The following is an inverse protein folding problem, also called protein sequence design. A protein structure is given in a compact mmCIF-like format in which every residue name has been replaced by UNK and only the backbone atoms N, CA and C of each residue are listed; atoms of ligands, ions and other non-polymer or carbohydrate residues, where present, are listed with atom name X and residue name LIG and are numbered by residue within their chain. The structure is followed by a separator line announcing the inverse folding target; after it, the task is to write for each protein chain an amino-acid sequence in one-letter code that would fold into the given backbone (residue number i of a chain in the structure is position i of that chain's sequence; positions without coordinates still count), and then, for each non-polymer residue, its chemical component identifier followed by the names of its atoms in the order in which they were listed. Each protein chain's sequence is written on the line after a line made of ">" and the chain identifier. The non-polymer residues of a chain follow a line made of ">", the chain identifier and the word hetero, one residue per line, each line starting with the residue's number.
data_IF_281795866918
#
_entry.id   IF_281795866918
#
_cell.length_a   1.000
_cell.length_b   1.000
_cell.length_c   1.000
_cell.angle_alpha   90.00
_cell.angle_beta   90.00
_cell.angle_gamma   90.00
#
_symmetry.space_group_name_H-M   'P 1'
#
loop_
_entity.id
_entity.type
_entity.pdbx_description
1 polymer ?
#
# COMPACT_ATOMS: atom_id res chain seq x y z
N UNK A 1 -20.47 -10.32 20.20
CA UNK A 1 -19.59 -10.34 19.52
C UNK A 1 -18.39 -9.84 20.08
N UNK A 2 -18.37 -8.81 20.63
CA UNK A 2 -16.82 -8.29 21.14
C UNK A 2 -16.51 -8.66 22.50
N UNK A 3 -17.68 -9.62 23.51
CA UNK A 3 -16.37 -10.16 24.17
C UNK A 3 -15.69 -11.21 24.08
N UNK A 4 -15.63 -11.72 22.27
CA UNK A 4 -14.41 -12.65 21.93
C UNK A 4 -12.97 -11.67 22.04
N UNK A 5 -12.91 -11.03 22.14
CA UNK A 5 -11.19 -10.10 21.96
C UNK A 5 -11.56 -9.23 23.52
N UNK A 6 -11.28 -10.29 25.13
CA UNK A 6 -11.14 -8.99 25.78
C UNK A 6 -10.30 -8.46 26.20
N UNK A 7 -8.53 -9.19 25.21
CA UNK A 7 -7.38 -8.53 25.12
C UNK A 7 -7.50 -7.25 24.05
N UNK A 8 -8.00 -6.59 23.61
CA UNK A 8 -8.59 -5.49 22.46
C UNK A 8 -9.28 -4.77 23.28
N UNK A 9 -10.72 -5.44 23.53
CA UNK A 9 -11.50 -4.30 23.86
C UNK A 9 -12.50 -4.67 24.98
N UNK A 10 -12.35 -3.60 26.47
CA UNK A 10 -13.42 -3.97 27.22
C UNK A 10 -14.63 -2.57 27.12
N UNK A 11 -15.58 -3.26 27.89
CA UNK A 11 -16.81 -2.46 28.15
C UNK A 11 -16.79 -1.69 29.74
N UNK A 12 -17.25 -0.44 29.70
CA UNK A 12 -17.67 0.48 30.43
C UNK A 12 -19.16 1.03 30.06
N UNK A 13 -19.17 2.01 31.29
CA UNK A 13 -20.32 2.47 31.61
C UNK A 13 -20.17 3.95 32.01
N UNK A 14 -20.77 4.63 31.11
CA UNK A 14 -20.57 5.80 31.13
C UNK A 14 -22.15 6.69 32.12
N UNK A 15 -21.23 7.09 32.83
CA UNK A 15 -22.00 7.92 34.27
C UNK A 15 -23.32 8.53 33.55
N UNK A 16 -24.60 8.58 34.31
CA UNK A 16 -25.66 9.22 33.49
C UNK A 16 -25.41 10.97 33.82
N UNK A 17 -25.23 12.12 32.47
CA UNK A 17 -24.74 13.27 33.19
C UNK A 17 -25.91 13.69 34.05
N UNK A 18 -26.06 14.55 35.01
CA UNK A 18 -27.00 15.34 36.38
C UNK A 18 -28.06 15.63 35.72
N UNK A 19 -28.13 16.08 34.28
CA UNK A 19 -29.19 17.10 33.55
C UNK A 19 -29.50 15.88 32.73
N UNK A 20 -30.73 15.48 32.67
CA UNK A 20 -31.18 14.73 31.34
C UNK A 20 -31.33 15.52 29.59
N UNK A 21 -30.70 15.46 28.88
CA UNK A 21 -31.19 15.96 27.86
C UNK A 21 -32.63 15.64 26.90
N UNK A 22 -33.14 14.49 27.61
CA UNK A 22 -34.41 13.60 27.04
C UNK A 22 -35.33 13.48 27.95
N UNK A 23 -36.36 13.31 28.06
CA UNK A 23 -37.47 12.96 29.42
C UNK A 23 -36.99 11.47 28.95
N UNK A 24 -35.95 10.78 29.25
CA UNK A 24 -36.34 9.14 29.20
C UNK A 24 -35.42 8.59 30.09
N UNK A 25 -35.57 8.76 31.47
CA UNK A 25 -34.96 8.16 32.47
C UNK A 25 -33.39 8.46 31.99
N UNK A 26 -32.77 7.49 33.35
CA UNK A 26 -31.38 7.38 33.69
C UNK A 26 -31.14 6.02 32.81
N UNK A 27 -30.49 6.46 31.30
CA UNK A 27 -30.04 5.40 30.41
C UNK A 27 -28.55 5.23 30.48
N UNK A 28 -28.14 4.34 31.66
CA UNK A 28 -26.75 3.53 31.42
C UNK A 28 -26.06 3.13 30.10
N UNK A 29 -25.41 3.69 29.67
CA UNK A 29 -24.95 3.48 28.39
C UNK A 29 -24.07 2.57 28.58
N UNK A 30 -23.91 1.07 27.54
CA UNK A 30 -22.97 0.50 27.69
C UNK A 30 -21.84 0.72 26.58
N UNK A 31 -20.80 0.92 26.32
CA UNK A 31 -19.68 1.18 25.64
C UNK A 31 -18.93 0.98 25.60
N UNK A 32 -18.20 0.64 24.41
CA UNK A 32 -16.53 -0.10 24.33
C UNK A 32 -15.53 0.65 23.78
N UNK A 33 -14.69 0.25 24.72
CA UNK A 33 -12.91 1.18 24.57
C UNK A 33 -12.29 0.22 24.26
N UNK A 34 -10.88 0.84 23.32
CA UNK A 34 -9.93 -0.43 23.60
C UNK A 34 -9.06 -0.85 24.86
N UNK A 35 -8.52 -1.73 24.76
CA UNK A 35 -7.96 -1.66 26.47
C UNK A 35 -6.60 -0.53 26.46
N UNK A 36 -6.31 -0.15 27.52
CA UNK A 36 -5.00 0.38 27.37
C UNK A 36 -3.60 0.06 26.48
N UNK A 37 -4.01 -1.09 26.62
CA UNK A 37 -2.65 -1.89 26.01
C UNK A 37 -2.17 -2.25 24.45
N UNK A 38 -4.02 -2.16 24.22
CA UNK A 38 -4.83 -2.17 22.77
C UNK A 38 -4.20 -1.05 22.26
N UNK A 39 -5.06 0.34 23.17
CA UNK A 39 -4.52 1.92 22.24
C UNK A 39 -3.30 2.22 22.56
N UNK A 40 -2.56 1.77 23.29
CA UNK A 40 -0.93 1.99 23.01
C UNK A 40 -0.53 1.38 22.21
N UNK A 41 -0.54 0.60 21.66
CA UNK A 41 -0.30 -0.35 20.15
C UNK A 41 -0.91 0.51 18.79
N UNK A 42 -2.39 0.43 18.75
CA UNK A 42 -2.61 1.52 17.80
C UNK A 42 -2.03 2.63 17.69
N UNK A 43 -1.65 3.85 18.77
CA UNK A 43 -0.84 4.65 18.80
C UNK A 43 0.79 4.96 18.46
N UNK A 44 1.20 3.80 18.47
CA UNK A 44 2.41 3.11 18.11
C UNK A 44 2.29 3.04 16.62
N UNK A 45 1.42 2.30 16.52
CA UNK A 45 0.92 2.27 14.77
C UNK A 45 1.40 3.06 13.99
N UNK A 46 -0.31 4.70 14.53
CA UNK A 46 -0.29 5.63 13.80
C UNK A 46 1.19 6.32 13.90
N UNK A 47 2.15 6.36 14.92
CA UNK A 47 3.34 7.12 14.52
C UNK A 47 4.62 6.64 13.49
N UNK A 48 4.56 5.40 13.55
CA UNK A 48 5.29 5.14 12.47
C UNK A 48 4.53 5.09 11.43
N UNK A 49 3.48 5.04 11.08
CA UNK A 49 2.68 5.74 9.60
C UNK A 49 3.32 6.56 9.50
N UNK A 50 3.24 8.01 10.44
CA UNK A 50 3.02 9.16 10.11
C UNK A 50 4.90 9.38 9.72
N UNK A 51 5.68 8.46 10.33
CA UNK A 51 7.22 8.53 10.10
C UNK A 51 7.66 8.25 8.62
N UNK A 52 6.47 6.87 8.18
CA UNK A 52 6.86 6.52 6.74
C UNK A 52 6.19 7.15 5.90
N UNK A 53 4.75 8.28 5.89
CA UNK A 53 4.34 8.74 5.26
C UNK A 53 5.16 9.55 4.26
N UNK A 54 6.71 10.48 4.62
CA UNK A 54 7.35 10.94 3.73
C UNK A 54 7.61 10.42 2.80
N UNK A 55 8.57 9.03 3.24
CA UNK A 55 9.22 8.14 1.81
C UNK A 55 8.03 7.68 1.07
N UNK A 56 6.85 6.99 1.69
CA UNK A 56 5.92 6.61 1.12
C UNK A 56 5.24 7.80 -0.45
N UNK A 57 5.33 8.52 -0.05
CA UNK A 57 4.76 9.97 -1.13
C UNK A 57 5.80 10.06 -1.79
N UNK A 58 7.52 10.50 -1.01
CA UNK A 58 8.39 9.96 -2.44
C UNK A 58 8.63 9.18 -3.24
N UNK A 59 8.29 8.25 -2.87
CA UNK A 59 8.22 6.72 -3.63
C UNK A 59 7.22 7.24 -4.64
N UNK A 60 5.89 7.06 -4.34
CA UNK A 60 4.70 7.77 -5.35
C UNK A 60 5.11 8.62 -6.45
N UNK A 61 5.74 9.76 -5.54
CA UNK A 61 5.95 10.78 -6.88
C UNK A 61 7.38 10.71 -7.82
N UNK A 62 8.23 9.61 -7.42
CA UNK A 62 9.32 9.12 -8.52
C UNK A 62 8.16 8.06 -9.65
N UNK A 63 7.29 7.46 -8.81
CA UNK A 63 6.27 6.34 -9.71
C UNK A 63 5.61 7.31 -10.67
N UNK A 64 4.62 8.37 -10.35
CA UNK A 64 4.43 9.41 -11.17
C UNK A 64 5.20 9.89 -12.43
N UNK A 65 6.69 10.53 -12.08
CA UNK A 65 7.68 11.02 -12.75
C UNK A 65 7.78 9.87 -13.52
N UNK A 66 7.71 8.74 -13.96
CA UNK A 66 8.48 7.96 -14.33
C UNK A 66 7.23 7.25 -15.53
N UNK A 67 5.99 7.70 -15.34
CA UNK A 67 4.62 7.69 -15.92
C UNK A 67 4.80 8.82 -17.22
N UNK A 68 5.54 9.26 -17.90
CA UNK A 68 6.06 10.05 -19.24
C UNK A 68 4.88 9.16 -20.18
N UNK A 69 4.28 10.81 -21.03
CA UNK A 69 4.40 11.89 -20.87
C UNK A 69 3.32 12.39 -19.71
N UNK A 70 2.11 12.06 -19.47
CA UNK A 70 1.28 12.51 -19.05
C UNK A 70 1.29 12.69 -17.12
N UNK A 71 2.09 12.12 -16.68
CA UNK A 71 2.71 11.49 -14.73
C UNK A 71 1.32 11.90 -14.34
N UNK A 72 0.69 10.96 -14.90
CA UNK A 72 -0.58 10.59 -14.15
C UNK A 72 -0.79 9.18 -14.44
N UNK A 73 -1.55 8.56 -13.03
CA UNK A 73 -2.41 7.38 -12.70
C UNK A 73 -3.46 7.25 -12.62
N UNK A 74 -4.32 6.52 -13.46
CA UNK A 74 -5.74 6.39 -12.73
C UNK A 74 -5.68 5.79 -10.89
N UNK A 75 -6.61 6.46 -10.18
CA UNK A 75 -7.04 6.02 -8.54
C UNK A 75 -6.71 4.28 -8.91
N UNK A 76 -7.68 3.93 -9.87
CA UNK A 76 -8.42 2.24 -9.73
C UNK A 76 -7.32 1.98 -9.90
N UNK A 77 -6.21 1.51 -10.53
CA UNK A 77 -5.31 0.86 -10.82
C UNK A 77 -4.30 1.50 -9.81
N UNK A 78 -4.30 2.24 -9.16
CA UNK A 78 -3.35 2.42 -8.15
C UNK A 78 -3.68 1.74 -6.32
N UNK A 79 -5.10 1.35 -6.83
CA UNK A 79 -5.77 0.77 -5.86
C UNK A 79 -5.20 -0.79 -5.53
N UNK A 80 -4.72 -1.00 -6.87
CA UNK A 80 -4.08 -2.35 -6.77
C UNK A 80 -2.08 -2.82 -6.54
N UNK A 81 -2.13 -0.94 -7.04
CA UNK A 81 -0.78 -0.98 -6.38
C UNK A 81 -0.46 -0.79 -5.13
N UNK A 82 -1.56 -0.34 -4.03
CA UNK A 82 -1.16 0.46 -3.10
C UNK A 82 -1.06 -0.96 -2.03
N UNK A 83 -0.99 -1.56 -1.85
CA UNK A 83 -0.43 -2.74 -1.04
C UNK A 83 1.15 -3.00 -0.92
N UNK A 84 1.59 -2.85 -2.59
CA UNK A 84 3.23 -3.37 -2.91
C UNK A 84 4.04 -2.07 -2.51
N UNK A 85 3.13 -1.09 -2.83
CA UNK A 85 3.59 0.38 -2.54
C UNK A 85 3.53 1.11 -0.87
N UNK A 86 3.15 0.24 -0.08
CA UNK A 86 2.62 0.06 1.41
C UNK A 86 2.11 1.47 1.46
N UNK A 87 1.48 1.75 0.50
CA UNK A 87 -0.06 2.76 0.59
C UNK A 87 -1.17 2.42 1.50
N UNK A 88 -2.21 2.64 2.83
CA UNK A 88 -2.87 2.96 3.38
C UNK A 88 -4.26 3.08 2.36
N UNK A 89 -5.11 1.91 3.00
CA UNK A 89 -5.92 1.20 2.31
C UNK A 89 -6.89 2.80 1.97
N UNK A 90 -7.00 4.01 2.78
CA UNK A 90 -7.46 5.59 2.53
C UNK A 90 -7.03 6.27 1.68
N UNK A 91 -5.75 5.95 0.89
CA UNK A 91 -4.53 6.49 0.14
C UNK A 91 -5.68 7.68 -0.46
N UNK A 92 -6.23 7.30 -1.07
CA UNK A 92 -7.25 7.98 -2.06
C UNK A 92 -7.94 9.68 -1.42
N UNK A 93 -8.34 9.51 -0.41
CA UNK A 93 -8.83 10.91 0.13
C UNK A 93 -7.80 11.79 1.49
N UNK A 94 -6.50 10.68 1.59
CA UNK A 94 -5.65 11.51 2.12
C UNK A 94 -4.53 12.04 2.21
N UNK A 95 -3.88 11.39 0.69
CA UNK A 95 -3.03 11.55 0.32
C UNK A 95 -3.21 13.04 -0.56
N UNK A 96 -3.85 13.69 -1.10
CA UNK A 96 -3.74 15.51 -1.45
C UNK A 96 -3.98 16.14 -0.36
N UNK A 97 -4.92 15.45 0.65
CA UNK A 97 -4.65 16.74 1.36
C UNK A 97 -3.49 16.57 2.83
N UNK A 98 -2.99 15.14 2.76
CA UNK A 98 -1.47 15.50 3.42
C UNK A 98 0.06 15.80 2.53
N UNK A 99 0.13 16.40 1.18
CA UNK A 99 0.86 16.41 0.29
C UNK A 99 0.32 16.84 -0.84
N UNK A 100 -0.09 18.20 -0.84
CA UNK A 100 -0.80 18.88 -1.59
C UNK A 100 -0.28 19.73 -2.55
N UNK A 101 1.12 19.74 -2.33
CA UNK A 101 2.15 20.22 -3.54
C UNK A 101 2.81 19.13 -4.47
N UNK A 102 2.39 17.90 -3.87
CA UNK A 102 2.85 17.03 -4.38
C UNK A 102 1.82 16.29 -5.81
N UNK A 103 0.67 16.38 -5.14
CA UNK A 103 0.01 15.49 -5.60
C UNK A 103 -0.91 15.93 -5.90
N UNK A 104 -2.26 16.19 -7.45
CA UNK A 104 -3.49 16.63 -7.18
C UNK A 104 -4.44 15.38 -7.61
N UNK A 105 -5.39 15.41 -7.98
CA UNK A 105 -6.55 14.52 -8.53
C UNK A 105 -7.05 15.40 -9.52
N UNK A 106 -7.19 14.94 -10.71
CA UNK A 106 -7.79 15.10 -12.19
C UNK A 106 -9.05 14.50 -12.32
N UNK A 107 -9.77 14.71 -12.86
CA UNK A 107 -10.91 14.25 -13.61
C UNK A 107 -10.12 13.77 -15.28
N UNK A 108 -10.65 12.45 -15.75
CA UNK A 108 -10.06 11.77 -16.58
C UNK A 108 -11.36 11.21 -17.63
N UNK A 109 -11.42 11.16 -18.69
CA UNK A 109 -12.25 10.62 -19.36
C UNK A 109 -12.85 8.96 -18.94
N UNK A 110 -11.54 8.46 -18.05
CA UNK A 110 -11.32 6.91 -17.56
C UNK A 110 -11.93 6.92 -15.79
N UNK A 111 -12.11 8.11 -15.35
CA UNK A 111 -11.97 8.29 -13.97
C UNK A 111 -11.33 9.50 -13.53
N UNK A 112 -11.20 9.09 -12.47
CA UNK A 112 -10.33 10.15 -11.42
C UNK A 112 -9.02 9.12 -11.03
N UNK A 113 -7.96 10.25 -11.42
CA UNK A 113 -6.54 10.19 -11.72
C UNK A 113 -5.57 11.26 -10.27
N UNK A 114 -4.36 10.60 -10.21
CA UNK A 114 -3.40 11.23 -9.63
C UNK A 114 -2.52 11.93 -10.23
N UNK A 115 -2.41 13.07 -10.44
CA UNK A 115 -1.73 13.56 -10.67
C UNK A 115 -0.40 14.85 -10.18
N UNK A 116 1.34 14.31 -10.56
CA UNK A 116 2.15 15.01 -11.00
C UNK A 116 1.72 16.54 -10.40
N UNK A 117 2.48 17.19 -9.57
CA UNK A 117 2.18 19.02 -9.62
C UNK A 117 3.28 19.65 -9.78
N UNK A 118 4.24 18.93 -8.62
CA UNK A 118 5.54 19.30 -8.94
C UNK A 118 6.76 18.26 -9.28
N UNK A 119 7.40 18.53 -10.14
CA UNK A 119 8.57 17.38 -10.48
C UNK A 119 9.79 17.66 -9.46
N UNK A 120 10.28 16.81 -8.88
CA UNK A 120 11.40 16.46 -8.13
C UNK A 120 12.28 16.36 -8.66
N UNK A 121 13.57 16.77 -8.81
CA UNK A 121 14.64 16.63 -9.31
C UNK A 121 15.66 15.83 -8.68
N UNK A 122 15.51 16.25 -6.97
CA UNK A 122 16.25 15.72 -6.01
C UNK A 122 15.84 13.78 -6.06
N UNK A 123 14.49 13.44 -6.27
CA UNK A 123 13.92 12.31 -6.80
C UNK A 123 14.60 11.48 -7.82
N UNK A 124 14.85 11.99 -9.08
CA UNK A 124 15.60 11.88 -9.92
C UNK A 124 16.86 11.07 -10.09
N UNK A 125 17.52 10.69 -9.15
CA UNK A 125 18.81 10.44 -8.77
C UNK A 125 18.96 9.07 -9.61
N UNK A 126 19.80 8.31 -10.13
CA UNK A 126 20.08 7.39 -10.95
C UNK A 126 20.46 6.75 -10.05
N UNK A 127 19.94 5.45 -9.82
CA UNK A 127 20.38 4.36 -8.73
C UNK A 127 21.73 3.92 -9.69
N UNK A 128 22.92 4.28 -8.91
CA UNK A 128 24.14 4.14 -8.99
C UNK A 128 24.20 2.13 -9.77
N UNK A 129 24.22 2.32 -10.78
CA UNK A 129 24.31 0.77 -11.52
C UNK A 129 25.60 0.48 -10.80
N UNK A 130 24.75 -1.11 -10.34
CA UNK A 130 25.78 -1.83 -9.83
C UNK A 130 26.86 -2.37 -10.80
N UNK A 131 27.82 -2.05 -10.69
CA UNK A 131 29.39 -2.16 -11.42
C UNK A 131 29.60 -3.63 -11.61
N UNK A 132 29.43 -3.97 -13.10
CA UNK A 132 29.85 -4.95 -13.71
C UNK A 132 30.86 -5.64 -13.32
N UNK A 133 31.65 -5.42 -12.44
CA UNK A 133 32.54 -6.16 -12.02
C UNK A 133 32.53 -7.41 -10.74
N UNK A 134 30.79 -7.03 -10.24
CA UNK A 134 30.95 -8.21 -9.41
C UNK A 134 29.95 -9.40 -10.78
N UNK A 135 30.70 -9.87 -10.86
CA UNK A 135 30.53 -11.25 -11.66
C UNK A 135 29.69 -12.77 -10.62
N UNK A 136 28.47 -11.64 -10.41
CA UNK A 136 27.31 -12.93 -9.91
C UNK A 136 26.53 -13.57 -10.59
N UNK A 137 27.06 -14.65 -11.11
CA UNK A 137 27.05 -15.65 -12.37
C UNK A 137 25.57 -15.53 -12.45
N UNK A 138 25.18 -14.73 -13.05
CA UNK A 138 23.88 -13.79 -14.12
C UNK A 138 23.48 -15.44 -14.56
N UNK A 139 22.34 -15.63 -14.12
CA UNK A 139 21.24 -16.47 -14.93
C UNK A 139 21.59 -17.03 -16.20
N UNK A 140 21.86 -15.43 -17.25
CA UNK A 140 22.08 -15.88 -18.39
C UNK A 140 23.36 -15.74 -18.53
N UNK A 141 24.28 -15.96 -17.97
CA UNK A 141 25.74 -16.27 -18.47
C UNK A 141 25.63 -18.31 -17.97
N UNK A 142 24.98 -18.83 -17.56
CA UNK A 142 25.19 -20.30 -17.24
C UNK A 142 24.87 -20.70 -18.04
N UNK A 143 25.21 -21.71 -18.69
CA UNK A 143 25.14 -22.69 -19.65
C UNK A 143 23.79 -23.61 -18.76
N UNK A 144 23.14 -23.59 -20.38
CA UNK A 144 21.86 -23.98 -20.43
C UNK A 144 21.82 -25.81 -20.07
N UNK A 145 21.82 -25.81 -18.39
CA UNK A 145 21.51 -27.60 -18.10
C UNK A 145 20.12 -28.39 -18.51
N UNK A 146 19.28 -28.16 -19.41
CA UNK A 146 18.32 -28.73 -18.91
C UNK A 146 18.34 -30.40 -19.26
N UNK A 147 17.71 -31.18 -18.98
CA UNK A 147 17.90 -32.76 -19.10
C UNK A 147 16.66 -33.13 -20.59
N UNK A 148 17.15 -32.64 -21.41
CA UNK A 148 15.93 -33.31 -22.81
C UNK A 148 15.03 -34.76 -22.39
N UNK A 149 14.27 -34.01 -22.37
CA UNK A 149 13.20 -35.32 -21.88
C UNK A 149 12.45 -35.16 -23.25
N UNK A 150 12.82 -36.95 -23.80
CA UNK A 150 12.13 -37.35 -24.70
C UNK A 150 10.37 -37.45 -24.79
N UNK A 151 9.21 -36.80 -25.34
CA UNK A 151 8.48 -36.65 -24.83
C UNK A 151 7.41 -37.96 -25.97
N UNK A 152 6.59 -38.54 -25.21
CA UNK A 152 6.02 -39.88 -25.96
C UNK A 152 5.44 -39.30 -27.47
N UNK A 153 5.44 -39.69 -28.62
CA UNK A 153 4.77 -39.45 -29.41
C UNK A 153 2.83 -39.03 -29.30
N UNK A 154 2.07 -38.07 -29.25
CA UNK A 154 1.20 -37.90 -29.16
C UNK A 154 0.60 -36.65 -28.55
N UNK A 155 1.33 -35.73 -27.84
CA UNK A 155 0.66 -35.03 -27.03
C UNK A 155 1.62 -33.52 -27.81
N UNK A 156 1.61 -32.94 -28.51
CA UNK A 156 1.90 -31.30 -29.09
C UNK A 156 2.70 -31.20 -30.10
N UNK A 157 2.54 -30.07 -30.98
CA UNK A 157 3.26 -29.73 -31.87
C UNK A 157 4.83 -29.66 -32.46
N UNK A 158 5.25 -30.03 -33.55
CA UNK A 158 6.38 -29.62 -33.90
C UNK A 158 7.46 -28.55 -33.51
N UNK A 159 7.87 -28.90 -31.54
CA UNK A 159 8.36 -27.92 -31.60
C UNK A 159 9.49 -28.46 -30.13
N UNK A 160 10.43 -28.23 -29.83
CA UNK A 160 11.06 -28.61 -28.67
C UNK A 160 10.62 -27.86 -27.26
N UNK A 161 10.13 -28.55 -26.49
CA UNK A 161 9.83 -27.47 -25.06
C UNK A 161 10.86 -27.62 -24.19
N UNK A 162 10.68 -26.84 -23.49
CA UNK A 162 11.95 -26.85 -22.40
C UNK A 162 11.23 -26.54 -20.86
N UNK A 163 10.94 -27.59 -19.90
CA UNK A 163 10.61 -27.44 -18.80
C UNK A 163 11.61 -26.46 -18.33
N UNK A 164 11.12 -25.94 -17.25
CA UNK A 164 11.76 -24.99 -16.34
C UNK A 164 11.49 -25.35 -14.99
N UNK A 165 11.93 -26.16 -13.75
CA UNK A 165 11.65 -26.19 -12.48
C UNK A 165 12.66 -25.52 -11.78
#
# INVERSE_FOLDING_TARGET
>A
MIRRYPTIFELFTIPTPPTPFHATGPLSQLCVRLTPAAEALARKETDLKKCMSNSLAAKLQKLLMLASPNHRLLLSKLVHLGPDLGLPINFHSRLCNDHPDKFKVVDTSYGHALELVNWDSNLAKIIPLRDENDSVGLIVDRPLKFKHLRLRRGLISRGNIVVIS
#
